data_IF_930232690313
#
_entry.id   IF_930232690313
#
_cell.length_a   1.000
_cell.length_b   1.000
_cell.length_c   1.000
_cell.angle_alpha   90.00
_cell.angle_beta   90.00
_cell.angle_gamma   90.00
#
_symmetry.space_group_name_H-M   'P 1'
#
loop_
_entity.id
_entity.type
_entity.pdbx_description
1 polymer ?
#
# COMPACT_ATOMS: atom_id res chain seq x y z
N UNK A 1 -25.64 -36.49 -33.61
CA UNK A 1 -24.99 -37.08 -32.62
C UNK A 1 -23.86 -36.46 -32.55
N UNK A 2 -22.79 -35.73 -33.70
CA UNK A 2 -22.06 -34.80 -33.82
C UNK A 2 -21.77 -33.47 -33.36
N UNK A 3 -23.11 -33.10 -34.19
CA UNK A 3 -23.22 -31.21 -33.92
C UNK A 3 -23.20 -30.78 -33.21
N UNK A 4 -23.55 -31.43 -31.75
CA UNK A 4 -23.98 -30.55 -30.44
C UNK A 4 -22.51 -30.32 -29.79
N UNK A 5 -21.19 -30.13 -29.98
CA UNK A 5 -20.42 -29.93 -29.71
C UNK A 5 -19.54 -28.85 -30.49
N UNK A 6 -19.67 -29.17 -31.80
CA UNK A 6 -19.43 -27.57 -32.43
C UNK A 6 -19.51 -26.13 -31.59
N UNK A 7 -18.81 -25.55 -31.59
CA UNK A 7 -18.42 -24.00 -31.01
C UNK A 7 -18.17 -24.01 -29.79
N UNK A 8 -18.19 -25.51 -29.39
CA UNK A 8 -17.43 -26.07 -27.76
C UNK A 8 -15.71 -25.25 -27.85
N UNK A 9 -15.78 -24.74 -26.48
CA UNK A 9 -14.27 -24.90 -25.93
C UNK A 9 -13.55 -25.53 -25.61
N UNK A 10 -12.35 -26.43 -25.47
CA UNK A 10 -11.93 -28.08 -24.88
C UNK A 10 -10.30 -27.77 -24.61
N UNK A 11 -10.26 -28.11 -23.73
CA UNK A 11 -8.80 -29.11 -23.60
C UNK A 11 -8.20 -29.89 -24.01
N UNK A 12 -7.51 -30.40 -24.82
CA UNK A 12 -6.97 -31.84 -25.42
C UNK A 12 -5.75 -32.25 -25.27
N UNK A 13 -5.58 -32.98 -24.72
CA UNK A 13 -4.16 -33.43 -24.00
C UNK A 13 -3.56 -34.78 -25.13
N UNK A 14 -2.86 -34.81 -25.90
CA UNK A 14 -2.10 -35.63 -27.11
C UNK A 14 -1.61 -36.37 -26.66
N UNK A 15 -1.16 -37.74 -26.69
CA UNK A 15 -0.17 -38.77 -26.62
C UNK A 15 1.47 -38.43 -26.21
N UNK A 16 1.75 -37.02 -27.43
CA UNK A 16 3.02 -36.56 -27.12
C UNK A 16 3.52 -35.35 -26.13
N UNK A 17 2.51 -35.77 -25.42
CA UNK A 17 2.31 -34.70 -24.20
C UNK A 17 2.17 -33.47 -24.42
N UNK A 18 2.17 -33.23 -25.62
CA UNK A 18 1.11 -31.72 -25.98
C UNK A 18 -0.24 -31.50 -25.57
N UNK A 19 -0.72 -30.23 -24.82
CA UNK A 19 -2.22 -30.03 -24.55
C UNK A 19 -2.63 -28.97 -25.47
N UNK A 20 -3.64 -28.92 -26.15
CA UNK A 20 -4.07 -28.13 -26.90
C UNK A 20 -5.62 -27.63 -26.47
N UNK A 21 -5.96 -26.08 -26.93
CA UNK A 21 -6.87 -25.62 -25.93
C UNK A 21 -7.88 -24.80 -27.02
N UNK A 22 -8.59 -24.94 -27.38
CA UNK A 22 -9.73 -24.21 -28.93
C UNK A 22 -10.76 -24.44 -28.72
N UNK A 23 -11.43 -23.71 -29.65
CA UNK A 23 -12.56 -23.77 -29.69
C UNK A 23 -13.01 -25.28 -31.20
N UNK A 24 -14.18 -25.70 -30.98
CA UNK A 24 -14.33 -26.63 -32.06
C UNK A 24 -14.83 -26.00 -33.31
N UNK A 25 -14.19 -26.54 -34.41
CA UNK A 25 -14.58 -25.86 -35.46
C UNK A 25 -15.44 -27.05 -36.53
N UNK A 26 -14.74 -28.28 -36.42
CA UNK A 26 -15.60 -29.27 -37.06
C UNK A 26 -14.79 -30.35 -36.19
N UNK A 27 -15.69 -31.73 -36.68
CA UNK A 27 -15.91 -32.46 -35.76
C UNK A 27 -16.00 -33.88 -36.93
N UNK A 28 -14.90 -34.48 -37.06
CA UNK A 28 -14.63 -36.32 -38.10
C UNK A 28 -14.71 -37.11 -37.22
N UNK A 29 -15.20 -38.56 -37.92
CA UNK A 29 -14.68 -39.99 -37.28
C UNK A 29 -13.43 -39.61 -37.04
N UNK A 30 -12.67 -39.34 -37.66
CA UNK A 30 -10.89 -39.50 -37.65
C UNK A 30 -10.31 -38.15 -37.06
N UNK A 31 -10.74 -37.39 -36.70
CA UNK A 31 -10.29 -35.88 -36.95
C UNK A 31 -10.86 -34.76 -36.05
N UNK A 32 -10.15 -33.95 -35.33
CA UNK A 32 -10.71 -32.82 -33.81
C UNK A 32 -10.04 -31.37 -35.01
N UNK A 33 -10.74 -30.47 -35.21
CA UNK A 33 -10.56 -29.35 -35.38
C UNK A 33 -10.71 -28.28 -35.08
N UNK A 34 -9.60 -27.52 -34.33
CA UNK A 34 -9.41 -26.45 -33.32
C UNK A 34 -9.09 -24.88 -33.94
N UNK A 35 -9.89 -23.75 -33.88
CA UNK A 35 -9.80 -22.85 -33.85
C UNK A 35 -9.46 -21.90 -33.06
N UNK A 36 -8.77 -20.41 -32.85
CA UNK A 36 -8.06 -19.90 -31.85
C UNK A 36 -7.36 -20.81 -30.89
N UNK A 37 -6.21 -21.74 -31.09
CA UNK A 37 -5.88 -23.00 -30.85
C UNK A 37 -4.78 -22.35 -29.41
N UNK A 38 -4.68 -23.17 -28.76
CA UNK A 38 -3.25 -22.85 -27.87
C UNK A 38 -2.83 -23.87 -27.57
N UNK A 39 -1.63 -23.79 -27.50
CA UNK A 39 -0.45 -25.23 -27.59
C UNK A 39 0.58 -24.75 -26.28
N UNK A 40 0.06 -25.59 -25.57
CA UNK A 40 0.83 -25.64 -23.87
C UNK A 40 1.06 -23.96 -23.52
N UNK A 41 -0.18 -23.60 -23.87
CA UNK A 41 -0.44 -22.28 -23.20
C UNK A 41 0.28 -20.94 -24.06
N UNK A 42 0.38 -21.25 -25.48
CA UNK A 42 0.96 -20.37 -26.05
C UNK A 42 0.04 -20.01 -26.96
N UNK A 43 -0.41 -19.27 -27.61
CA UNK A 43 -1.54 -18.90 -28.84
C UNK A 43 -0.81 -19.27 -29.93
N UNK A 44 -1.62 -20.34 -30.75
CA UNK A 44 -1.23 -21.07 -31.98
C UNK A 44 -1.97 -20.22 -33.34
N UNK A 45 -1.91 -19.30 -34.10
CA UNK A 45 -2.49 -18.73 -34.87
C UNK A 45 -3.08 -19.71 -36.44
N UNK A 46 -2.62 -20.60 -36.30
CA UNK A 46 -3.41 -21.19 -37.34
C UNK A 46 -4.37 -22.67 -36.72
N UNK A 47 -5.51 -22.51 -37.95
CA UNK A 47 -5.94 -23.66 -37.76
C UNK A 47 -5.25 -24.98 -37.43
N UNK A 48 -5.81 -25.81 -35.84
CA UNK A 48 -5.20 -27.09 -35.72
C UNK A 48 -5.95 -28.03 -35.76
N UNK A 49 -5.57 -29.40 -36.55
CA UNK A 49 -6.17 -30.44 -36.99
C UNK A 49 -5.69 -31.50 -36.07
N UNK A 50 -6.14 -32.53 -34.91
CA UNK A 50 -5.71 -33.19 -34.37
C UNK A 50 -6.31 -34.59 -34.88
N UNK A 51 -5.80 -35.59 -35.04
CA UNK A 51 -6.94 -36.81 -35.19
C UNK A 51 -6.93 -37.79 -33.87
N UNK A 52 -8.14 -38.49 -33.74
CA UNK A 52 -8.59 -38.87 -32.43
C UNK A 52 -8.22 -40.49 -32.07
N UNK A 53 -6.94 -40.91 -33.52
CA UNK A 53 -5.64 -41.66 -32.47
C UNK A 53 -5.24 -41.01 -32.02
N UNK A 54 -4.60 -39.65 -31.71
CA UNK A 54 -3.66 -39.17 -30.84
C UNK A 54 -3.97 -38.40 -29.71
N UNK A 55 -5.82 -38.79 -29.03
CA UNK A 55 -5.92 -38.13 -27.94
C UNK A 55 -6.23 -38.93 -26.91
N UNK A 56 -5.64 -38.41 -25.95
CA UNK A 56 -5.62 -39.09 -24.76
C UNK A 56 -6.80 -38.56 -23.84
N UNK A 57 -6.87 -37.45 -23.78
CA UNK A 57 -7.90 -37.00 -22.59
C UNK A 57 -8.76 -35.73 -23.57
N UNK A 58 -9.72 -35.65 -23.38
CA UNK A 58 -10.65 -34.46 -23.89
C UNK A 58 -11.22 -33.66 -23.00
N UNK A 59 -11.54 -32.59 -22.39
CA UNK A 59 -12.64 -31.71 -21.27
C UNK A 59 -13.00 -30.60 -22.23
N UNK A 60 -13.86 -30.52 -21.78
CA UNK A 60 -15.18 -29.27 -22.27
C UNK A 60 -14.62 -27.98 -21.49
N UNK A 61 -14.66 -27.04 -21.57
CA UNK A 61 -14.13 -25.75 -20.74
C UNK A 61 -15.58 -24.74 -20.91
N UNK A 62 -16.17 -24.62 -21.86
CA UNK A 62 -17.17 -24.03 -21.96
C UNK A 62 -18.27 -24.80 -23.56
N UNK A 63 -19.66 -24.94 -23.26
CA UNK A 63 -20.20 -25.12 -23.88
C UNK A 63 -20.80 -23.60 -24.48
N UNK A 64 -21.32 -23.28 -26.12
CA UNK A 64 -21.80 -22.15 -26.36
C UNK A 64 -22.78 -22.73 -26.86
N UNK A 65 -24.57 -23.10 -26.12
CA UNK A 65 -25.22 -23.30 -26.80
C UNK A 65 -25.83 -23.05 -27.82
N UNK A 66 -26.21 -23.35 -28.58
CA UNK A 66 -26.77 -23.22 -30.72
C UNK A 66 -28.00 -24.32 -30.32
N UNK A 67 -29.29 -23.42 -30.66
CA UNK A 67 -29.72 -22.16 -30.53
C UNK A 67 -30.99 -22.52 -31.03
N UNK A 68 -32.11 -21.36 -30.29
CA UNK A 68 -33.34 -21.57 -30.74
C UNK A 68 -33.76 -19.94 -31.15
N UNK A 69 -33.87 -19.25 -32.47
CA UNK A 69 -33.29 -18.01 -33.09
C UNK A 69 -34.88 -17.42 -32.73
N UNK A 70 -34.49 -16.01 -32.54
CA UNK A 70 -35.60 -14.74 -33.38
C UNK A 70 -33.98 -13.84 -33.75
N UNK A 71 -34.72 -13.98 -34.82
CA UNK A 71 -33.38 -12.84 -35.25
C UNK A 71 -34.13 -11.00 -35.78
N UNK A 72 -32.99 -10.41 -35.64
CA UNK A 72 -31.78 -10.24 -36.77
C UNK A 72 -31.42 -8.80 -36.27
N UNK A 73 -30.14 -8.23 -37.26
CA UNK A 73 -29.79 -6.73 -37.04
C UNK A 73 -28.63 -6.16 -36.64
N UNK A 74 -27.45 -6.63 -36.97
CA UNK A 74 -26.45 -6.06 -37.43
C UNK A 74 -25.96 -5.27 -37.77
N UNK A 75 -25.21 -4.24 -37.89
CA UNK A 75 -23.77 -4.48 -37.58
C UNK A 75 -22.65 -3.08 -37.51
N UNK A 76 -21.67 -3.09 -36.85
CA UNK A 76 -20.83 -2.66 -36.06
C UNK A 76 -20.80 -1.24 -35.09
N UNK A 77 -19.70 -1.00 -34.71
CA UNK A 77 -18.15 -1.46 -34.74
C UNK A 77 -17.44 -1.35 -33.32
N UNK A 78 -16.34 -2.05 -33.11
CA UNK A 78 -14.99 -1.91 -32.50
C UNK A 78 -14.98 -0.98 -31.30
N UNK A 79 -15.03 -1.83 -30.39
CA UNK A 79 -14.53 -1.69 -28.82
C UNK A 79 -12.84 -1.62 -28.89
N UNK A 80 -12.53 -0.26 -28.30
CA UNK A 80 -10.81 -0.33 -28.22
C UNK A 80 -10.69 -0.68 -26.74
N UNK A 81 -9.61 -1.21 -26.39
CA UNK A 81 -9.24 -1.71 -25.05
C UNK A 81 -8.06 -0.37 -24.49
N UNK A 82 -8.98 -0.11 -23.12
CA UNK A 82 -8.35 1.02 -22.51
C UNK A 82 -7.54 0.11 -21.36
N UNK A 83 -6.81 0.38 -20.99
CA UNK A 83 -6.46 -0.56 -19.53
C UNK A 83 -6.96 0.33 -18.41
N UNK A 84 -7.39 -0.25 -17.58
CA UNK A 84 -7.96 -0.29 -16.07
C UNK A 84 -6.97 1.10 -15.75
N UNK A 85 -7.41 2.42 -15.35
CA UNK A 85 -6.73 2.97 -14.62
C UNK A 85 -7.21 2.65 -12.89
N UNK A 86 -6.43 2.68 -12.32
CA UNK A 86 -6.68 2.01 -10.66
C UNK A 86 -7.26 3.15 -9.83
N UNK A 87 -9.04 3.27 -9.36
CA UNK A 87 -9.36 4.39 -8.72
C UNK A 87 -8.91 4.36 -7.59
N UNK A 88 -8.31 5.38 -6.94
CA UNK A 88 -7.41 5.62 -5.79
C UNK A 88 -8.89 6.08 -5.03
N UNK A 89 -9.47 5.48 -4.27
CA UNK A 89 -10.55 6.04 -3.12
C UNK A 89 -9.40 6.62 -2.05
N UNK A 90 -9.87 7.75 -1.06
CA UNK A 90 -9.42 7.99 0.28
C UNK A 90 -7.45 8.59 0.44
N UNK A 91 -7.68 9.48 0.20
CA UNK A 91 -6.95 10.13 0.87
C UNK A 91 -7.70 11.93 1.23
N UNK A 92 -7.44 11.58 2.99
CA UNK A 92 -8.01 13.02 3.36
C UNK A 92 -6.54 13.83 3.32
N UNK A 93 -6.80 14.96 3.14
CA UNK A 93 -5.84 15.89 3.43
C UNK A 93 -5.86 17.23 4.11
N UNK A 94 -5.02 17.06 5.46
CA UNK A 94 -4.36 17.75 6.71
C UNK A 94 -5.56 18.92 6.44
N UNK A 95 -6.07 19.65 7.58
CA UNK A 95 -7.00 20.93 7.04
C UNK A 95 -5.80 21.71 8.17
N UNK A 96 -5.55 22.59 7.23
CA UNK A 96 -4.50 23.61 8.35
C UNK A 96 -5.92 25.50 8.02
N UNK A 97 -6.45 25.89 8.89
CA UNK A 97 -7.10 26.89 8.79
C UNK A 97 -6.73 28.44 8.88
N UNK A 98 -7.21 29.14 7.86
CA UNK A 98 -7.18 30.20 8.03
C UNK A 98 -8.81 30.96 7.81
N UNK A 99 -8.94 32.07 9.04
CA UNK A 99 -10.19 32.20 8.96
C UNK A 99 -10.68 33.53 8.18
N UNK A 100 -11.43 33.66 7.89
CA UNK A 100 -11.92 34.64 7.20
C UNK A 100 -12.54 36.53 7.44
N UNK A 101 -12.32 36.95 7.18
CA UNK A 101 -12.81 39.02 7.36
C UNK A 101 -14.17 39.19 7.11
N UNK A 102 -14.38 39.82 8.19
CA UNK A 102 -15.37 40.95 7.62
C UNK A 102 -16.27 41.13 8.46
N UNK A 103 -17.51 42.33 8.32
CA UNK A 103 -16.95 43.76 8.16
C UNK A 103 -16.87 44.54 9.27
N UNK A 104 -16.48 46.24 8.68
CA UNK A 104 -16.76 47.37 9.26
C UNK A 104 -15.99 48.18 10.24
N UNK A 105 -16.26 49.51 10.17
CA UNK A 105 -15.31 50.56 10.73
C UNK A 105 -16.02 51.54 11.42
N UNK A 106 -16.04 53.03 12.18
CA UNK A 106 -14.89 53.88 11.53
C UNK A 106 -13.82 54.35 12.98
N UNK A 107 -13.41 55.50 13.28
CA UNK A 107 -12.02 55.93 13.35
C UNK A 107 -11.69 56.85 14.59
N UNK A 108 -10.15 57.75 14.77
CA UNK A 108 -9.91 58.11 15.87
C UNK A 108 -8.91 57.05 16.65
N UNK A 109 -8.02 58.36 17.46
CA UNK A 109 -7.15 59.34 17.00
C UNK A 109 -5.54 59.41 17.23
N UNK A 110 -4.81 61.23 16.76
CA UNK A 110 -3.58 60.80 16.90
C UNK A 110 -3.03 61.25 18.14
N UNK A 111 -1.75 60.68 18.20
CA UNK A 111 -0.59 60.98 19.41
C UNK A 111 1.03 60.48 19.06
N UNK A 112 1.54 61.56 17.82
CA UNK A 112 3.29 62.14 18.37
C UNK A 112 4.67 60.90 18.53
N UNK A 113 5.69 60.86 18.43
CA UNK A 113 6.76 60.76 18.51
C UNK A 113 7.81 61.77 19.11
N UNK A 114 8.93 61.81 20.01
CA UNK A 114 10.39 61.82 19.60
C UNK A 114 11.24 60.58 19.94
N UNK A 115 12.61 59.77 19.43
CA UNK A 115 13.46 60.38 18.66
C UNK A 115 14.50 60.87 19.12
N UNK A 116 15.53 60.76 19.43
CA UNK A 116 16.92 61.42 18.73
C UNK A 116 18.49 60.35 18.73
N UNK A 117 18.80 59.54 17.61
CA UNK A 117 20.48 60.42 17.24
C UNK A 117 21.52 59.88 17.46
N UNK A 118 22.54 59.65 17.19
CA UNK A 118 23.58 59.85 16.19
C UNK A 118 24.26 58.85 15.84
N UNK A 119 25.36 58.81 14.94
CA UNK A 119 25.62 59.20 13.08
C UNK A 119 26.24 57.61 13.20
N UNK A 120 27.12 57.72 11.71
CA UNK A 120 27.55 58.51 10.58
C UNK A 120 28.00 57.25 9.71
N UNK A 121 28.14 57.16 8.45
CA UNK A 121 28.15 57.45 6.93
C UNK A 121 28.36 56.54 6.06
N UNK A 122 27.69 57.03 4.32
CA UNK A 122 28.73 57.61 3.32
C UNK A 122 29.80 56.85 3.19
N UNK A 123 30.18 56.54 1.58
CA UNK A 123 30.23 56.60 0.26
C UNK A 123 31.16 56.77 -0.50
N UNK A 124 31.45 56.01 -1.90
CA UNK A 124 31.17 57.03 -3.11
C UNK A 124 32.12 55.79 -3.92
N UNK A 125 31.84 55.78 -5.35
CA UNK A 125 31.92 55.65 -6.26
C UNK A 125 32.81 56.96 -7.29
N UNK A 126 33.36 56.47 -8.78
CA UNK A 126 33.24 57.06 -9.64
C UNK A 126 33.12 56.59 -11.11
N UNK A 127 33.26 57.08 -12.21
CA UNK A 127 32.39 56.74 -13.30
C UNK A 127 33.24 57.07 -14.83
N UNK A 128 32.53 56.26 -15.82
CA UNK A 128 33.77 56.33 -17.30
C UNK A 128 32.94 56.16 -18.17
N UNK A 129 32.63 56.67 -19.18
CA UNK A 129 32.17 56.77 -20.27
C UNK A 129 32.53 57.16 -21.39
N UNK A 130 32.21 56.44 -22.75
CA UNK A 130 32.72 56.90 -24.14
C UNK A 130 31.56 56.20 -24.77
N UNK A 131 31.67 56.97 -26.21
CA UNK A 131 30.50 56.50 -27.46
C UNK A 131 30.73 57.30 -28.59
N UNK A 132 30.39 57.19 -30.04
CA UNK A 132 30.10 56.26 -30.10
C UNK A 132 30.07 55.48 -31.82
N UNK A 133 29.04 54.91 -32.49
CA UNK A 133 28.44 55.27 -33.82
C UNK A 133 27.29 53.88 -34.28
N UNK A 134 26.23 54.89 -35.34
CA UNK A 134 25.40 54.26 -35.68
C UNK A 134 24.80 53.05 -36.92
N UNK A 135 24.06 52.74 -36.36
CA UNK A 135 23.28 52.17 -37.75
C UNK A 135 22.18 51.99 -37.43
N UNK A 136 20.65 51.77 -37.92
CA UNK A 136 19.94 51.18 -38.05
C UNK A 136 18.70 50.12 -38.62
N UNK A 137 18.50 49.25 -37.98
CA UNK A 137 17.65 47.95 -38.78
C UNK A 137 16.21 47.38 -37.03
N UNK A 138 15.01 46.99 -37.40
CA UNK A 138 14.41 47.33 -36.04
C UNK A 138 13.71 46.60 -36.02
N UNK A 139 12.82 46.25 -34.52
CA UNK A 139 11.68 45.78 -33.99
C UNK A 139 11.78 44.69 -33.31
N UNK A 140 11.32 44.11 -31.89
CA UNK A 140 10.85 42.83 -31.28
C UNK A 140 11.58 41.88 -31.17
N UNK A 141 12.31 41.80 -29.96
CA UNK A 141 12.91 40.72 -29.79
C UNK A 141 11.55 40.54 -27.99
N UNK A 142 10.87 39.71 -28.15
CA UNK A 142 9.52 38.91 -27.10
C UNK A 142 10.57 38.79 -25.77
N UNK A 143 10.35 38.82 -24.38
CA UNK A 143 10.77 38.51 -23.47
C UNK A 143 9.83 37.50 -22.71
N UNK A 144 10.95 36.55 -22.53
CA UNK A 144 10.67 34.99 -21.88
C UNK A 144 9.82 35.37 -20.60
N UNK A 145 8.32 35.45 -20.84
CA UNK A 145 7.76 35.07 -18.93
C UNK A 145 7.35 33.98 -18.78
N UNK A 146 8.03 33.83 -17.54
CA UNK A 146 8.21 32.79 -16.48
C UNK A 146 6.82 32.07 -16.23
N UNK A 147 6.10 31.40 -17.47
CA UNK A 147 5.02 30.75 -17.10
C UNK A 147 4.52 30.29 -15.91
N UNK A 148 3.54 30.19 -15.08
CA UNK A 148 3.29 29.85 -13.87
C UNK A 148 2.78 28.44 -13.86
N UNK A 149 2.84 27.34 -12.46
CA UNK A 149 2.65 26.26 -12.38
C UNK A 149 1.12 26.05 -12.94
N UNK A 150 0.23 26.69 -13.28
CA UNK A 150 -1.36 27.01 -14.09
C UNK A 150 -0.84 26.49 -14.97
N UNK A 151 -0.55 27.63 -15.50
CA UNK A 151 -0.42 27.35 -17.28
C UNK A 151 0.31 26.30 -17.64
N UNK A 152 0.94 25.47 -17.26
CA UNK A 152 2.07 24.22 -17.20
C UNK A 152 1.02 22.95 -16.97
N UNK A 153 0.13 23.04 -16.32
CA UNK A 153 -0.61 21.84 -16.12
C UNK A 153 -1.66 22.24 -17.65
N UNK A 154 -2.28 22.95 -17.57
CA UNK A 154 -3.30 23.26 -18.96
C UNK A 154 -2.44 23.07 -20.02
N UNK A 155 -1.45 23.47 -20.51
CA UNK A 155 -0.22 23.07 -21.39
C UNK A 155 -0.57 21.52 -21.76
N UNK A 156 0.31 20.65 -20.88
CA UNK A 156 0.09 19.33 -20.40
C UNK A 156 -1.09 18.71 -20.80
N UNK A 157 -2.13 18.86 -20.40
CA UNK A 157 -3.50 18.43 -20.43
C UNK A 157 -4.09 18.78 -21.73
N UNK A 158 -4.19 19.69 -22.65
CA UNK A 158 -3.81 20.23 -24.30
C UNK A 158 -3.02 18.95 -24.73
N UNK A 159 -1.73 19.02 -24.52
CA UNK A 159 -1.12 17.93 -25.23
C UNK A 159 -1.51 16.47 -25.14
N UNK A 160 -2.25 15.94 -24.11
CA UNK A 160 -2.63 15.05 -23.82
C UNK A 160 -4.15 14.88 -24.44
N UNK A 161 -4.92 15.47 -24.25
CA UNK A 161 -6.36 15.38 -24.43
C UNK A 161 -6.90 15.94 -25.96
N UNK A 162 -6.25 16.63 -26.15
CA UNK A 162 -6.59 17.78 -27.44
C UNK A 162 -6.17 17.32 -28.53
N UNK A 163 -7.02 15.83 -29.03
CA UNK A 163 -7.63 15.66 -30.34
C UNK A 163 -8.34 16.28 -30.69
N UNK A 164 -8.21 17.10 -32.35
CA UNK A 164 -9.16 18.28 -33.03
C UNK A 164 -10.13 17.03 -33.39
N UNK A 165 -11.54 17.78 -32.92
CA UNK A 165 -12.68 17.40 -33.13
C UNK A 165 -13.18 17.52 -34.20
N UNK A 166 -14.30 16.54 -35.02
CA UNK A 166 -14.43 16.62 -36.76
C UNK A 166 -15.50 17.51 -36.09
N UNK A 167 -15.70 18.41 -37.18
CA UNK A 167 -16.62 19.36 -37.33
C UNK A 167 -18.06 19.00 -37.48
N UNK A 168 -18.36 17.62 -37.21
CA UNK A 168 -19.97 16.76 -37.63
C UNK A 168 -20.91 17.30 -36.18
N UNK A 169 -19.41 17.38 -35.28
CA UNK A 169 -20.60 17.62 -33.94
C UNK A 169 -21.07 18.97 -33.64
N UNK A 170 -21.11 19.83 -34.86
CA UNK A 170 -22.02 21.23 -34.69
C UNK A 170 -23.42 21.09 -34.96
N UNK A 171 -24.13 19.75 -34.89
CA UNK A 171 -25.55 19.77 -34.94
C UNK A 171 -25.40 19.19 -33.28
N UNK A 172 -26.03 20.58 -32.47
CA UNK A 172 -26.41 20.25 -30.97
C UNK A 172 -27.74 19.60 -30.72
N UNK A 173 -27.61 18.44 -30.10
CA UNK A 173 -28.95 17.50 -29.64
C UNK A 173 -29.41 18.05 -29.39
N UNK A 174 -30.86 18.22 -30.15
CA UNK A 174 -32.21 18.66 -29.65
C UNK A 174 -32.95 17.99 -28.67
N UNK A 175 -32.59 18.07 -27.52
CA UNK A 175 -33.55 16.95 -26.92
C UNK A 175 -35.24 17.17 -26.12
N UNK A 176 -35.50 18.59 -26.77
CA UNK A 176 -36.79 19.04 -26.03
C UNK A 176 -37.55 18.03 -27.07
N UNK A 177 -37.07 18.10 -28.74
CA UNK A 177 -37.66 17.30 -30.26
C UNK A 177 -37.70 16.05 -29.49
N UNK A 178 -36.93 15.07 -29.18
CA UNK A 178 -36.65 13.83 -28.95
C UNK A 178 -37.47 13.67 -27.67
N UNK A 179 -37.71 14.78 -26.85
CA UNK A 179 -38.81 14.41 -25.59
C UNK A 179 -40.04 14.26 -26.04
N UNK A 180 -40.83 15.34 -27.09
CA UNK A 180 -41.92 15.43 -27.35
C UNK A 180 -41.99 14.18 -28.40
N UNK A 181 -41.29 13.49 -29.29
CA UNK A 181 -41.56 12.27 -29.90
C UNK A 181 -41.83 11.05 -28.84
N UNK A 182 -41.71 10.93 -27.48
CA UNK A 182 -41.85 10.24 -26.93
C UNK A 182 -43.36 10.17 -26.26
N UNK A 183 -44.71 9.73 -26.41
CA UNK A 183 -46.28 10.11 -25.71
C UNK A 183 -46.05 9.12 -24.62
N UNK A 184 -45.66 9.60 -23.43
CA UNK A 184 -45.48 8.98 -22.22
C UNK A 184 -46.85 8.91 -21.56
N UNK A 185 -48.12 9.55 -22.15
CA UNK A 185 -49.49 9.49 -21.64
C UNK A 185 -49.91 8.24 -22.51
N UNK A 186 -49.34 7.55 -23.54
CA UNK A 186 -50.24 7.00 -24.48
C UNK A 186 -49.44 5.10 -24.06
N UNK A 187 -48.09 5.11 -23.70
CA UNK A 187 -47.18 4.13 -22.66
C UNK A 187 -48.27 4.19 -21.83
N UNK A 188 -48.31 4.85 -20.80
CA UNK A 188 -48.69 4.68 -19.06
C UNK A 188 -50.75 4.90 -19.51
N UNK A 189 -51.30 4.53 -20.54
CA UNK A 189 -52.59 4.15 -20.69
C UNK A 189 -52.46 2.81 -21.30
N UNK A 190 -51.28 2.16 -22.49
CA UNK A 190 -51.20 0.87 -22.63
C UNK A 190 -50.68 0.00 -21.36
N UNK A 191 -50.03 0.51 -20.61
CA UNK A 191 -49.47 -0.27 -19.36
C UNK A 191 -50.99 -0.22 -18.31
N UNK A 192 -51.71 0.55 -18.23
CA UNK A 192 -52.97 0.36 -17.69
C UNK A 192 -54.10 -0.31 -17.94
N UNK A 193 -54.14 -0.30 -19.40
CA UNK A 193 -54.74 -1.18 -20.03
C UNK A 193 -54.41 -2.84 -19.96
N UNK A 194 -53.35 -3.53 -20.06
CA UNK A 194 -53.36 -4.52 -19.80
C UNK A 194 -53.62 -5.28 -18.27
N UNK A 195 -54.54 -6.22 -18.33
CA UNK A 195 -55.38 -7.13 -16.95
C UNK A 195 -54.61 -7.08 -15.79
N UNK A 196 -54.70 -6.77 -14.94
CA UNK A 196 -54.48 -6.78 -13.51
C UNK A 196 -54.10 -8.00 -12.87
N UNK A 197 -53.48 -9.01 -13.44
CA UNK A 197 -53.04 -10.39 -12.75
C UNK A 197 -52.14 -10.53 -11.79
N UNK A 198 -51.61 -10.95 -11.25
CA UNK A 198 -51.08 -11.34 -9.82
C UNK A 198 -49.59 -10.30 -9.40
N UNK A 199 -49.51 -8.93 -9.99
CA UNK A 199 -48.15 -8.78 -9.31
C UNK A 199 -49.22 -7.07 -8.05
N UNK A 200 -50.23 -6.85 -8.40
CA UNK A 200 -50.34 -5.98 -7.71
C UNK A 200 -51.06 -5.90 -5.93
N UNK A 201 -51.05 -7.17 -5.26
CA UNK A 201 -51.16 -7.40 -3.98
C UNK A 201 -49.82 -6.54 -3.46
N UNK A 202 -49.01 -6.08 -3.70
CA UNK A 202 -47.56 -5.13 -2.86
C UNK A 202 -48.46 -3.88 -2.50
N UNK A 203 -48.88 -3.02 -3.15
CA UNK A 203 -49.70 -2.06 -2.77
C UNK A 203 -51.10 -1.84 -1.57
N UNK A 204 -51.59 -3.02 -1.68
CA UNK A 204 -52.50 -2.79 -0.87
C UNK A 204 -51.98 -3.08 0.86
N UNK A 205 -50.87 -3.76 1.27
CA UNK A 205 -50.69 -3.37 2.72
C UNK A 205 -49.70 -2.48 3.11
N UNK A 206 -49.60 -1.60 1.79
CA UNK A 206 -48.89 0.25 2.44
C UNK A 206 -49.54 0.99 3.58
N UNK A 207 -50.75 0.11 4.07
CA UNK A 207 -51.58 1.00 5.10
C UNK A 207 -51.30 1.26 6.50
N UNK A 208 -50.09 0.40 6.83
CA UNK A 208 -49.20 0.16 8.09
C UNK A 208 -47.66 0.26 8.39
N UNK A 209 -46.86 -0.11 7.30
CA UNK A 209 -45.60 0.37 7.29
C UNK A 209 -45.41 1.90 7.56
N UNK A 210 -44.84 2.23 8.48
CA UNK A 210 -43.81 3.21 8.83
C UNK A 210 -43.22 3.65 7.60
N UNK A 211 -43.47 4.84 7.04
CA UNK A 211 -42.22 5.58 5.96
C UNK A 211 -41.22 5.94 6.87
N UNK A 212 -40.17 5.02 7.24
CA UNK A 212 -39.06 4.96 7.59
C UNK A 212 -38.04 6.13 6.68
N UNK A 213 -37.20 7.04 7.42
CA UNK A 213 -36.39 7.88 7.00
C UNK A 213 -35.18 6.90 6.14
N UNK A 214 -34.56 7.54 5.37
CA UNK A 214 -33.32 6.67 5.03
C UNK A 214 -32.26 6.34 6.16
N UNK A 215 -32.20 7.05 7.33
CA UNK A 215 -30.97 6.90 8.07
C UNK A 215 -32.35 5.91 9.14
N UNK A 216 -33.30 5.91 9.39
CA UNK A 216 -34.09 5.03 10.24
C UNK A 216 -34.16 3.40 10.06
N UNK A 217 -33.68 3.19 8.70
CA UNK A 217 -33.74 1.54 8.40
C UNK A 217 -32.49 1.51 7.78
N UNK A 218 -31.76 2.25 8.94
CA UNK A 218 -30.21 1.42 9.19
C UNK A 218 -30.38 0.45 10.16
N UNK A 219 -30.47 -0.87 9.75
CA UNK A 219 -29.99 -1.85 11.01
C UNK A 219 -28.14 -1.80 11.26
N UNK A 220 -28.60 -1.11 12.70
CA UNK A 220 -27.19 -1.17 13.44
C UNK A 220 -26.85 -2.03 13.83
N UNK A 221 -26.05 -2.57 12.59
CA UNK A 221 -25.26 -4.00 12.98
C UNK A 221 -24.56 -3.89 14.34
N UNK A 222 -24.29 -4.75 15.17
CA UNK A 222 -23.21 -4.63 16.32
C UNK A 222 -21.84 -4.68 15.33
N UNK A 223 -21.01 -4.00 15.26
CA UNK A 223 -19.92 -3.63 14.78
C UNK A 223 -19.13 -5.43 14.57
N UNK A 224 -19.21 -6.38 13.07
CA UNK A 224 -18.96 -7.35 13.26
C UNK A 224 -17.10 -7.83 13.28
N UNK A 225 -16.63 -8.18 14.72
CA UNK A 225 -15.72 -8.12 15.36
C UNK A 225 -15.05 -9.49 14.49
N UNK A 226 -14.15 -9.21 13.47
CA UNK A 226 -13.23 -10.02 12.48
C UNK A 226 -12.15 -11.01 13.32
N UNK A 227 -12.43 -11.44 14.37
CA UNK A 227 -11.60 -12.39 14.57
C UNK A 227 -11.51 -13.51 14.00
N UNK A 228 -10.35 -13.10 13.28
CA UNK A 228 -10.26 -14.87 12.37
C UNK A 228 -8.61 -15.44 12.79
N UNK A 229 -8.01 -14.80 13.97
CA UNK A 229 -7.24 -15.33 14.83
C UNK A 229 -7.85 -15.75 16.15
N UNK A 230 -7.58 -17.00 16.52
CA UNK A 230 -8.10 -18.02 18.34
C UNK A 230 -7.06 -18.44 18.24
N UNK A 231 -6.79 -18.37 19.14
CA UNK A 231 -5.48 -18.77 20.85
C UNK A 231 -5.93 -19.58 22.07
N UNK A 232 -5.64 -20.81 22.30
CA UNK A 232 -5.98 -21.50 23.20
C UNK A 232 -5.91 -21.12 24.54
N UNK A 233 -5.16 -20.08 24.70
CA UNK A 233 -4.57 -18.95 26.11
C UNK A 233 -4.60 -17.65 25.78
N UNK A 234 -5.49 -16.75 25.47
CA UNK A 234 -5.48 -15.69 25.08
C UNK A 234 -4.50 -14.71 26.46
N UNK A 235 -3.64 -13.50 26.16
CA UNK A 235 -3.40 -12.75 27.81
C UNK A 235 -4.23 -11.56 27.43
N UNK A 236 -3.89 -10.45 28.41
CA UNK A 236 -4.85 -9.91 28.87
C UNK A 236 -5.34 -8.60 27.44
N UNK A 237 -4.34 -8.53 26.49
CA UNK A 237 -4.62 -7.76 25.61
C UNK A 237 -5.31 -7.72 24.47
N UNK A 238 -5.59 -7.07 23.68
CA UNK A 238 -5.98 -7.63 22.00
C UNK A 238 -5.85 -6.36 21.45
N UNK A 239 -5.57 -6.45 20.41
CA UNK A 239 -5.28 -5.60 19.09
C UNK A 239 -6.02 -5.54 17.90
N UNK A 240 -6.05 -4.56 17.75
CA UNK A 240 -6.76 -4.22 16.13
C UNK A 240 -6.18 -3.58 15.26
N UNK A 241 -5.99 -4.24 13.78
CA UNK A 241 -5.65 -3.69 12.93
C UNK A 241 -6.36 -2.06 12.03
N UNK A 242 -5.70 -1.89 10.83
CA UNK A 242 -6.27 -0.49 10.03
C UNK A 242 -7.65 -1.41 9.30
N UNK A 243 -7.82 -2.60 9.66
CA UNK A 243 -8.94 -3.46 8.37
C UNK A 243 -10.07 -3.92 9.75
N UNK A 244 -9.97 -3.49 10.91
CA UNK A 244 -10.99 -3.74 12.01
C UNK A 244 -10.77 -5.50 12.24
N UNK A 245 -9.09 -6.14 11.68
CA UNK A 245 -9.48 -7.88 12.13
C UNK A 245 -8.52 -7.74 13.37
N UNK A 246 -9.40 -8.45 14.22
CA UNK A 246 -8.89 -8.80 15.91
C UNK A 246 -7.42 -9.27 15.88
N UNK A 247 -6.44 -8.90 16.70
CA UNK A 247 -5.17 -10.03 17.16
C UNK A 247 -5.15 -10.09 18.47
N UNK A 248 -5.64 -11.20 18.69
CA UNK A 248 -5.14 -11.24 20.42
C UNK A 248 -3.54 -11.29 21.00
N UNK A 249 -3.63 -10.93 21.73
CA UNK A 249 -1.96 -11.05 22.47
C UNK A 249 -2.04 -12.65 23.19
N UNK A 250 -1.13 -13.12 22.96
CA UNK A 250 -0.49 -14.62 23.79
C UNK A 250 0.51 -14.32 24.75
N UNK A 251 0.20 -15.50 25.33
CA UNK A 251 1.74 -15.62 26.63
C UNK A 251 3.21 -15.80 25.82
N UNK A 252 4.30 -15.31 27.07
CA UNK A 252 5.27 -15.65 26.28
C UNK A 252 5.67 -17.27 26.38
N UNK A 253 4.98 -18.26 26.54
CA UNK A 253 5.07 -19.53 26.77
C UNK A 253 4.77 -19.89 24.94
N UNK A 254 3.51 -19.40 24.97
CA UNK A 254 2.88 -19.65 23.70
C UNK A 254 4.21 -19.15 22.56
N UNK A 255 3.92 -18.06 22.67
CA UNK A 255 5.17 -17.43 21.67
C UNK A 255 6.41 -18.12 21.44
N UNK A 256 7.20 -18.61 22.52
CA UNK A 256 8.27 -19.42 22.19
C UNK A 256 7.94 -20.95 21.95
N UNK A 257 6.56 -21.63 22.20
CA UNK A 257 6.09 -22.87 21.47
C UNK A 257 5.74 -22.50 19.58
N UNK A 258 5.52 -21.55 19.89
CA UNK A 258 5.31 -21.31 18.48
C UNK A 258 5.96 -20.75 17.04
N UNK A 259 7.38 -20.48 17.85
CA UNK A 259 8.81 -19.96 17.77
C UNK A 259 9.73 -21.40 17.60
N UNK A 260 9.33 -22.62 18.62
CA UNK A 260 10.13 -23.43 18.59
C UNK A 260 9.48 -24.48 17.41
N UNK A 261 8.38 -24.41 17.50
CA UNK A 261 7.44 -25.09 16.21
C UNK A 261 8.13 -24.88 14.62
N UNK A 262 7.99 -23.53 14.49
CA UNK A 262 8.80 -22.68 13.17
C UNK A 262 10.15 -23.40 12.92
N UNK A 263 10.99 -23.41 14.05
CA UNK A 263 12.43 -24.41 14.22
C UNK A 263 12.10 -25.95 13.76
N UNK A 264 11.16 -26.50 14.55
CA UNK A 264 11.07 -27.85 13.90
C UNK A 264 10.52 -28.22 12.95
N UNK A 265 10.04 -27.26 12.40
CA UNK A 265 9.40 -27.39 10.83
C UNK A 265 10.44 -26.81 9.33
N UNK A 266 11.66 -26.68 10.24
CA UNK A 266 12.29 -26.25 9.24
C UNK A 266 12.28 -24.70 8.85
N UNK A 267 11.92 -24.03 9.48
CA UNK A 267 11.86 -22.03 9.31
C UNK A 267 12.79 -21.91 10.15
N UNK A 268 13.90 -22.30 10.04
CA UNK A 268 15.33 -21.84 11.47
C UNK A 268 14.95 -20.24 11.38
N UNK A 269 15.83 -19.84 12.66
CA UNK A 269 15.56 -18.70 13.23
C UNK A 269 16.75 -17.70 12.39
N UNK A 270 17.16 -18.20 11.15
CA UNK A 270 18.00 -17.58 10.10
C UNK A 270 17.44 -16.73 8.76
N UNK A 271 16.35 -18.02 8.68
CA UNK A 271 15.30 -17.43 7.57
C UNK A 271 14.05 -16.45 8.23
N UNK A 272 14.47 -16.55 9.55
CA UNK A 272 13.04 -15.78 10.53
C UNK A 272 13.67 -14.47 10.85
N UNK A 273 14.81 -14.08 10.82
CA UNK A 273 15.46 -12.80 11.50
C UNK A 273 15.96 -12.08 10.26
N UNK A 274 16.02 -12.57 8.49
CA UNK A 274 16.06 -11.64 7.61
C UNK A 274 14.69 -11.43 7.23
N UNK A 275 13.88 -11.89 7.72
CA UNK A 275 12.15 -11.14 7.10
C UNK A 275 12.25 -9.97 8.46
N UNK A 276 12.65 -10.08 9.48
CA UNK A 276 12.29 -9.51 10.20
C UNK A 276 12.94 -8.43 10.83
N UNK A 277 14.61 -8.23 9.90
CA UNK A 277 15.65 -6.94 9.84
C UNK A 277 15.01 -5.83 8.39
N UNK A 278 14.39 -6.64 7.70
CA UNK A 278 14.04 -6.51 6.16
C UNK A 278 12.75 -5.39 6.78
N UNK A 279 11.95 -6.01 7.56
CA UNK A 279 10.44 -5.77 8.07
C UNK A 279 10.95 -4.42 8.70
N UNK A 280 11.95 -3.89 9.44
CA UNK A 280 12.67 -3.43 10.51
C UNK A 280 13.42 -1.59 9.29
N UNK A 281 13.81 -2.82 8.36
CA UNK A 281 14.61 -1.80 7.66
C UNK A 281 13.32 -0.88 6.28
N UNK A 282 12.67 -1.51 6.29
CA UNK A 282 11.75 -1.35 5.26
C UNK A 282 10.60 0.31 6.21
N UNK A 283 10.98 -0.09 7.34
CA UNK A 283 9.76 1.04 8.40
C UNK A 283 10.79 2.07 8.71
N UNK A 284 12.18 1.82 8.95
CA UNK A 284 13.28 2.49 9.00
C UNK A 284 13.33 3.79 8.04
N UNK A 285 13.42 2.68 6.65
CA UNK A 285 13.34 3.72 5.50
C UNK A 285 12.44 4.67 5.28
N UNK A 286 11.18 4.43 5.53
CA UNK A 286 10.07 5.39 5.23
C UNK A 286 9.85 6.54 6.90
N UNK A 287 10.88 6.31 8.20
CA UNK A 287 10.66 7.04 9.39
C UNK A 287 11.97 8.08 8.65
N UNK A 288 12.67 7.66 7.97
CA UNK A 288 14.04 8.68 7.49
C UNK A 288 13.17 9.78 5.97
N UNK A 289 12.26 9.16 5.57
CA UNK A 289 11.87 10.52 5.04
C UNK A 289 11.89 9.24 3.08
N UNK A 290 12.02 8.57 3.31
CA UNK A 290 11.55 7.33 2.00
C UNK A 290 12.60 8.03 0.65
N UNK A 291 11.88 7.23 0.03
CA UNK A 291 12.05 8.21 -1.75
C UNK A 291 12.58 9.34 -1.86
N UNK A 292 11.89 10.54 -0.94
CA UNK A 292 12.76 11.56 -1.42
C UNK A 292 13.83 12.03 -0.85
N UNK A 293 14.25 11.62 0.33
CA UNK A 293 15.56 11.71 1.05
C UNK A 293 16.22 10.70 0.46
N UNK A 294 16.38 9.64 0.31
CA UNK A 294 17.05 8.51 0.11
C UNK A 294 17.21 7.92 -1.90
N UNK A 295 16.93 9.17 -2.30
CA UNK A 295 16.75 9.03 -3.59
C UNK A 295 18.13 9.36 -4.63
N UNK A 296 19.02 8.73 -4.74
CA UNK A 296 20.68 8.63 -5.32
C UNK A 296 21.14 10.03 -6.04
N UNK A 297 19.45 10.99 -6.58
CA UNK A 297 20.18 12.44 -6.85
C UNK A 297 19.83 13.18 -5.85
N UNK A 298 19.69 12.87 -4.89
CA UNK A 298 19.61 14.10 -3.57
C UNK A 298 20.88 14.20 -3.14
N UNK A 299 21.76 15.53 -3.10
CA UNK A 299 23.08 16.18 -2.34
C UNK A 299 22.98 15.98 -1.71
N UNK A 300 21.50 15.96 -0.42
CA UNK A 300 21.79 16.01 1.08
C UNK A 300 22.61 14.98 1.47
N UNK A 301 22.53 14.77 3.03
CA UNK A 301 23.53 14.19 3.78
C UNK A 301 22.58 12.84 3.64
N UNK A 302 23.33 11.76 3.55
CA UNK A 302 22.64 10.19 3.83
C UNK A 302 22.27 10.48 5.73
N UNK A 303 21.30 10.02 6.02
CA UNK A 303 21.05 9.54 6.87
C UNK A 303 22.05 8.77 8.12
N UNK A 304 22.19 9.06 9.26
CA UNK A 304 23.06 8.26 10.17
C UNK A 304 21.84 7.22 11.48
N UNK A 305 21.77 6.22 11.28
CA UNK A 305 21.24 5.34 12.44
C UNK A 305 22.25 4.74 13.12
N UNK A 306 22.11 4.63 14.33
CA UNK A 306 22.70 4.15 15.82
C UNK A 306 22.05 2.63 15.79
N UNK A 307 22.28 1.53 16.35
CA UNK A 307 21.62 -0.06 16.56
C UNK A 307 22.02 -0.20 17.78
N UNK A 308 21.30 -0.13 18.72
CA UNK A 308 21.73 0.07 20.00
C UNK A 308 21.89 -2.28 20.07
N UNK A 309 22.52 -2.90 20.71
CA UNK A 309 22.30 -4.17 20.24
C UNK A 309 22.75 -4.82 21.57
N UNK A 310 21.88 -6.08 22.16
CA UNK A 310 22.10 -6.62 23.06
C UNK A 310 22.71 -8.03 22.89
N UNK A 311 23.45 -8.57 24.19
CA UNK A 311 24.01 -10.26 23.63
C UNK A 311 23.06 -10.93 23.52
N UNK A 312 22.06 -11.73 22.28
CA UNK A 312 20.73 -11.73 22.57
C UNK A 312 20.47 -12.47 20.76
N UNK A 313 19.40 -12.75 20.72
CA UNK A 313 18.75 -13.02 19.23
C UNK A 313 17.77 -11.78 18.94
N UNK A 314 17.27 -11.08 19.49
CA UNK A 314 16.66 -9.75 19.40
C UNK A 314 17.92 -8.72 18.94
N UNK A 315 18.73 -8.52 19.97
CA UNK A 315 19.99 -8.17 19.39
C UNK A 315 20.60 -8.25 18.14
N UNK A 316 20.88 -9.87 17.38
CA UNK A 316 21.16 -10.09 16.11
C UNK A 316 20.62 -9.46 14.87
N UNK A 317 19.10 -9.65 15.57
CA UNK A 317 17.66 -8.78 14.70
C UNK A 317 18.33 -7.19 14.47
N UNK A 318 18.56 -6.77 15.25
CA UNK A 318 18.88 -5.04 15.24
C UNK A 318 20.14 -4.50 14.09
N UNK A 319 21.48 -5.80 14.34
CA UNK A 319 22.45 -6.07 13.26
C UNK A 319 22.14 -6.40 12.27
N UNK A 320 21.22 -7.41 12.09
CA UNK A 320 20.59 -7.48 10.29
C UNK A 320 19.76 -6.55 9.96
N UNK A 321 19.01 -5.85 10.50
CA UNK A 321 18.08 -4.59 10.57
C UNK A 321 19.35 -3.46 10.13
N UNK A 322 20.02 -3.13 10.99
CA UNK A 322 21.43 -2.59 10.53
C UNK A 322 22.25 -2.64 9.02
N UNK A 323 22.16 -3.67 8.95
CA UNK A 323 23.19 -4.81 7.71
C UNK A 323 22.11 -4.46 6.44
N UNK A 324 21.30 -4.37 6.85
CA UNK A 324 19.94 -4.25 5.18
C UNK A 324 19.74 -2.69 5.11
N UNK A 325 19.64 -2.20 6.06
CA UNK A 325 20.00 -0.71 5.83
C UNK A 325 20.98 0.28 5.11
N UNK A 326 22.23 -0.43 5.42
CA UNK A 326 23.78 0.05 5.10
C UNK A 326 23.48 -0.43 3.32
N UNK A 327 22.42 -1.12 3.07
CA UNK A 327 22.67 -1.40 1.16
C UNK A 327 22.11 -0.63 0.49
N UNK A 328 21.18 0.49 1.22
CA UNK A 328 20.11 1.73 0.80
C UNK A 328 20.90 2.85 1.38
N UNK A 329 22.07 2.78 1.59
CA UNK A 329 23.10 3.89 1.62
C UNK A 329 23.04 4.26 3.14
N UNK A 330 22.11 4.28 3.59
CA UNK A 330 22.00 4.41 5.21
C UNK A 330 23.27 4.11 6.05
N UNK A 331 24.14 5.66 7.06
CA UNK A 331 25.11 5.42 7.63
C UNK A 331 24.85 4.48 8.78
N UNK A 332 25.15 3.38 8.83
CA UNK A 332 25.18 2.52 10.38
C UNK A 332 26.34 2.69 11.28
N UNK A 333 26.27 2.46 12.39
CA UNK A 333 26.85 2.33 13.76
C UNK A 333 26.25 1.43 14.25
N UNK A 334 26.35 0.20 14.31
CA UNK A 334 26.26 -1.28 14.91
C UNK A 334 26.63 -0.52 17.06
N UNK A 335 26.12 -0.55 17.87
CA UNK A 335 26.55 -0.56 19.43
C UNK A 335 26.74 -1.53 19.91
N UNK A 336 27.29 -2.37 20.28
CA UNK A 336 26.91 -3.83 21.53
C UNK A 336 28.32 -3.75 22.90
N UNK A 337 27.31 -4.20 23.27
CA UNK A 337 28.55 -4.19 25.20
C UNK A 337 29.44 -5.23 24.96
N UNK A 338 28.29 -6.67 25.05
CA UNK A 338 29.12 -7.88 25.19
C UNK A 338 29.32 -8.93 23.36
N UNK A 339 29.63 -9.41 23.08
CA UNK A 339 29.19 -10.18 22.06
C UNK A 339 29.91 -11.95 21.98
N UNK A 340 29.23 -12.75 22.83
CA UNK A 340 29.68 -13.88 23.21
C UNK A 340 27.99 -14.26 22.51
N UNK A 341 27.23 -14.15 21.96
CA UNK A 341 26.27 -14.97 21.62
C UNK A 341 26.35 -15.23 20.29
N UNK A 342 25.77 -16.80 19.73
CA UNK A 342 26.64 -16.80 18.44
C UNK A 342 25.42 -16.56 17.18
N UNK A 343 24.53 -15.88 17.42
CA UNK A 343 23.78 -15.49 16.59
C UNK A 343 23.84 -13.92 16.46
N UNK A 344 24.34 -13.52 17.43
CA UNK A 344 24.29 -11.81 17.15
C UNK A 344 26.02 -11.89 16.68
N UNK A 345 27.12 -12.78 16.90
CA UNK A 345 28.37 -13.02 16.08
C UNK A 345 28.29 -13.57 14.48
N UNK A 346 27.24 -13.99 14.31
CA UNK A 346 26.77 -14.00 12.72
C UNK A 346 26.53 -12.85 12.32
N UNK A 347 25.43 -12.16 12.43
CA UNK A 347 24.98 -10.75 11.94
C UNK A 347 26.17 -9.97 12.44
N UNK A 348 27.10 -10.18 13.26
CA UNK A 348 28.46 -9.09 13.19
C UNK A 348 29.36 -9.38 12.12
N UNK A 349 29.25 -10.88 11.64
CA UNK A 349 30.40 -10.94 10.81
C UNK A 349 29.62 -10.65 9.18
N UNK A 350 28.37 -10.94 9.55
CA UNK A 350 27.77 -10.22 7.78
C UNK A 350 27.64 -8.70 7.94
N UNK A 351 27.50 -8.20 8.98
CA UNK A 351 27.62 -6.36 9.44
C UNK A 351 29.02 -5.73 8.79
N UNK A 352 30.12 -6.41 9.49
CA UNK A 352 31.42 -6.15 9.02
C UNK A 352 32.14 -5.61 7.71
N UNK A 353 31.06 -6.79 6.64
CA UNK A 353 31.25 -6.72 5.38
C UNK A 353 30.90 -5.11 4.52
N UNK A 354 29.91 -4.75 5.31
CA UNK A 354 29.55 -3.16 5.21
C UNK A 354 30.24 -2.16 5.21
N UNK A 355 31.24 -2.23 6.13
CA UNK A 355 32.53 -1.23 6.40
C UNK A 355 31.59 -0.30 6.79
N UNK A 356 30.31 -0.25 7.48
CA UNK A 356 30.30 0.35 8.70
C UNK A 356 30.57 -0.06 9.83
N UNK A 357 30.40 1.02 10.84
CA UNK A 357 31.11 1.32 12.60
C UNK A 357 30.35 0.23 13.35
N UNK A 358 31.05 -0.79 13.94
CA UNK A 358 30.93 -1.20 15.21
C UNK A 358 31.60 -0.87 16.37
N UNK A 359 30.62 0.02 17.64
CA UNK A 359 31.23 0.20 18.55
C UNK A 359 31.02 -0.11 19.77
N UNK A 360 31.95 -0.36 20.69
CA UNK A 360 31.61 -0.96 22.45
C UNK A 360 31.81 -0.41 23.50
N UNK A 361 31.80 1.38 23.12
CA UNK A 361 31.88 2.59 24.05
C UNK A 361 31.02 3.26 23.83
N UNK A 362 30.43 3.51 24.76
CA UNK A 362 29.29 4.66 24.59
C UNK A 362 29.72 6.42 24.40
N UNK A 363 30.75 6.81 24.40
CA UNK A 363 31.72 7.30 24.46
C UNK A 363 32.23 7.75 22.86
N UNK A 364 32.03 7.22 22.17
CA UNK A 364 32.22 6.67 20.78
C UNK A 364 31.01 7.01 19.83
N UNK A 365 30.20 7.13 20.13
CA UNK A 365 28.50 6.73 19.75
C UNK A 365 28.81 8.52 19.30
N UNK A 366 28.30 9.33 18.27
CA UNK A 366 27.30 10.18 17.73
C UNK A 366 26.85 10.99 18.65
N UNK A 367 26.82 13.02 18.84
CA UNK A 367 25.24 13.42 19.92
C UNK A 367 24.43 13.78 19.13
N UNK A 368 24.52 13.10 17.39
CA UNK A 368 23.26 13.16 16.88
C UNK A 368 23.35 12.18 15.58
N UNK A 369 21.85 11.67 15.56
CA UNK A 369 21.34 10.49 14.51
C UNK A 369 19.91 11.41 14.06
N UNK A 370 19.56 10.18 13.07
CA UNK A 370 18.37 10.65 12.28
C UNK A 370 17.16 9.65 13.03
N UNK A 371 18.13 8.46 13.45
CA UNK A 371 17.00 7.57 14.01
C UNK A 371 18.06 6.91 14.87
N UNK A 372 17.32 6.17 16.30
CA UNK A 372 18.02 4.69 17.22
C UNK A 372 16.69 3.64 16.83
N UNK A 373 17.48 2.51 16.25
CA UNK A 373 16.84 1.17 16.21
C UNK A 373 17.59 0.61 17.51
N UNK A 374 16.66 0.31 18.60
CA UNK A 374 16.79 -0.30 19.54
C UNK A 374 16.60 -2.32 19.49
N UNK A 375 17.50 -2.62 20.19
CA UNK A 375 17.21 -4.02 20.11
C UNK A 375 18.75 -4.88 21.79
N UNK A 376 18.33 -3.79 22.58
CA UNK A 376 19.05 -3.67 23.73
C UNK A 376 18.60 -4.95 24.63
N UNK A 377 17.17 -5.39 25.06
CA UNK A 377 16.40 -6.14 25.83
C UNK A 377 15.58 -7.08 24.99
N UNK A 378 15.52 -8.52 25.90
CA UNK A 378 14.32 -9.42 24.75
C UNK A 378 13.53 -9.55 26.72
N UNK A 379 12.15 -10.38 26.68
CA UNK A 379 12.07 -10.75 27.62
C UNK A 379 12.61 -11.17 28.68
N UNK A 380 13.76 -12.06 28.57
CA UNK A 380 15.07 -12.75 29.34
C UNK A 380 15.91 -11.99 30.51
N UNK A 381 16.00 -10.79 29.22
CA UNK A 381 17.21 -9.89 29.73
C UNK A 381 16.74 -8.79 30.99
N UNK A 382 17.94 -8.80 32.20
CA UNK A 382 17.71 -8.22 33.32
C UNK A 382 17.20 -6.51 33.38
N UNK A 383 16.13 -5.93 33.89
CA UNK A 383 15.41 -4.84 34.51
C UNK A 383 16.18 -3.98 34.61
N UNK A 384 17.41 -3.62 34.13
CA UNK A 384 18.59 -2.81 34.46
C UNK A 384 18.51 -1.51 33.66
N UNK A 385 18.54 -0.09 33.92
CA UNK A 385 18.89 0.96 33.00
C UNK A 385 20.36 0.71 32.82
N UNK A 386 20.85 0.34 31.65
CA UNK A 386 22.27 0.89 31.37
C UNK A 386 22.53 1.86 30.95
N UNK A 387 23.79 2.12 31.43
CA UNK A 387 24.88 3.75 30.82
C UNK A 387 24.16 4.36 29.18
N UNK A 388 24.19 3.37 28.22
CA UNK A 388 23.78 2.91 26.60
C UNK A 388 22.30 3.70 26.66
N UNK A 389 21.27 3.39 27.65
CA UNK A 389 20.08 4.33 28.07
C UNK A 389 19.99 5.92 27.74
N UNK A 390 20.69 6.45 28.76
CA UNK A 390 20.78 7.88 28.81
C UNK A 390 21.55 8.42 27.73
N UNK A 391 22.48 8.20 26.89
CA UNK A 391 22.83 8.67 25.41
C UNK A 391 21.67 8.40 24.71
N UNK A 392 20.68 7.50 24.50
CA UNK A 392 19.48 7.32 23.81
C UNK A 392 18.86 8.57 23.99
N UNK A 393 18.23 8.94 25.44
CA UNK A 393 17.50 9.59 25.59
C UNK A 393 18.01 11.16 25.52
N UNK A 394 19.33 11.39 25.66
CA UNK A 394 19.87 12.70 25.46
C UNK A 394 20.04 12.96 23.86
N UNK A 395 20.02 12.02 22.93
CA UNK A 395 20.15 12.24 20.92
C UNK A 395 19.12 12.87 21.16
N UNK A 396 17.52 12.58 21.74
CA UNK A 396 16.19 12.73 21.49
C UNK A 396 15.81 12.73 20.29
N UNK A 397 16.74 11.28 18.90
CA UNK A 397 15.81 11.02 17.62
C UNK A 397 14.79 9.97 17.89
N UNK A 398 13.92 10.10 17.20
CA UNK A 398 13.17 8.71 17.31
C UNK A 398 13.67 7.33 17.23
N UNK A 399 13.14 6.98 18.30
CA UNK A 399 13.36 5.26 18.80
C UNK A 399 12.70 4.50 17.95
N UNK A 400 13.12 3.55 17.15
CA UNK A 400 12.10 1.99 16.43
C UNK A 400 13.16 0.99 17.71
N UNK A 401 12.26 0.25 18.15
CA UNK A 401 12.61 -1.35 18.89
C UNK A 401 12.39 -2.20 17.85
N UNK A 402 12.63 -3.08 18.20
CA UNK A 402 12.49 -4.39 16.90
C UNK A 402 12.71 -5.71 18.19
N UNK A 403 11.50 -6.39 18.72
CA UNK A 403 11.79 -7.89 19.39
C UNK A 403 11.61 -7.06 21.17
N UNK A 404 11.04 -5.88 21.35
CA UNK A 404 11.25 -5.62 22.55
C UNK A 404 10.51 -5.99 23.74
N UNK A 405 10.69 -5.99 25.06
CA UNK A 405 10.14 -6.78 25.61
C UNK A 405 8.61 -6.49 25.99
N UNK A 406 7.33 -7.08 26.88
CA UNK A 406 6.52 -6.56 26.68
C UNK A 406 6.36 -5.35 27.67
N UNK A 407 7.03 -5.03 28.41
CA UNK A 407 7.02 -4.05 29.09
C UNK A 407 8.18 -2.72 28.82
N UNK A 408 8.55 -3.00 27.91
CA UNK A 408 9.38 -1.98 27.08
C UNK A 408 11.00 -1.92 27.44
N UNK A 409 11.77 -1.43 26.54
CA UNK A 409 12.78 -1.52 27.22
C UNK A 409 13.58 -0.88 28.79
N UNK A 410 14.38 -1.12 29.23
CA UNK A 410 14.47 -0.37 30.56
C UNK A 410 15.00 0.73 30.46
N UNK A 411 14.33 2.19 30.64
CA UNK A 411 14.78 3.18 30.70
C UNK A 411 15.05 3.79 29.46
N UNK A 412 14.53 3.54 28.21
CA UNK A 412 14.35 4.02 26.62
C UNK A 412 12.31 3.55 26.66
N UNK A 413 12.09 4.82 26.13
CA UNK A 413 10.35 4.99 25.84
C UNK A 413 11.16 4.92 23.66
N UNK A 414 10.45 3.56 23.78
CA UNK A 414 10.49 3.52 22.02
C UNK A 414 8.81 4.17 21.32
N UNK A 415 9.31 5.13 19.99
CA UNK A 415 8.22 5.43 19.34
C UNK A 415 7.21 4.70 18.47
N UNK A 416 7.82 3.02 18.48
CA UNK A 416 7.51 2.86 17.18
C UNK A 416 8.12 0.91 17.89
N UNK A 417 7.74 -0.01 17.81
CA UNK A 417 7.77 -1.14 17.94
C UNK A 417 7.56 -2.57 16.86
N UNK A 418 8.38 -3.11 16.58
CA UNK A 418 8.34 -4.20 15.52
C UNK A 418 8.22 -5.37 16.44
N UNK A 419 7.43 -6.28 16.13
CA UNK A 419 6.75 -7.41 16.79
C UNK A 419 6.72 -8.87 15.94
N UNK A 420 7.48 -9.99 15.76
CA UNK A 420 7.22 -10.96 15.02
C UNK A 420 6.55 -12.13 15.36
N UNK A 421 5.95 -12.60 13.89
CA UNK A 421 4.40 -14.20 14.19
C UNK A 421 3.20 -13.17 14.77
N UNK A 422 3.05 -12.87 16.43
CA UNK A 422 1.93 -13.00 16.95
C UNK A 422 2.55 -12.10 18.37
N UNK A 423 1.64 -10.90 18.65
CA UNK A 423 2.00 -9.88 20.12
C UNK A 423 1.82 -10.30 21.20
N UNK A 424 2.41 -10.43 21.93
CA UNK A 424 2.41 -10.30 23.60
C UNK A 424 1.46 -9.35 24.27
N UNK A 425 1.23 -8.98 25.30
CA UNK A 425 0.97 -8.05 26.34
C UNK A 425 1.71 -6.56 26.32
N UNK A 426 2.09 -5.64 25.62
CA UNK A 426 2.98 -4.86 25.50
C UNK A 426 2.43 -3.61 26.50
N UNK A 427 3.27 -3.20 26.69
CA UNK A 427 2.99 -1.59 27.31
C UNK A 427 2.77 -0.06 26.43
N UNK A 428 2.55 0.59 27.15
CA UNK A 428 2.71 2.36 26.24
C UNK A 428 3.86 2.62 26.17
N UNK A 429 4.95 1.83 26.79
CA UNK A 429 6.56 2.38 26.62
C UNK A 429 7.54 2.09 25.48
N UNK A 430 6.40 0.54 25.27
CA UNK A 430 6.67 0.27 23.58
C UNK A 430 6.36 1.61 21.77
N UNK A 431 5.42 2.13 22.16
CA UNK A 431 4.95 3.26 21.61
C UNK A 431 3.80 2.73 20.93
N UNK A 432 3.70 3.08 19.03
CA UNK A 432 3.23 2.38 18.32
C UNK A 432 3.35 0.93 17.87
N UNK A 433 3.09 -0.26 18.02
CA UNK A 433 3.41 -1.47 17.59
C UNK A 433 2.98 -1.62 16.30
N UNK A 434 3.78 -2.37 15.48
CA UNK A 434 3.72 -2.99 14.17
C UNK A 434 4.57 -4.91 14.65
N UNK A 435 3.53 -5.25 13.31
CA UNK A 435 3.81 -6.90 13.42
C UNK A 435 4.05 -7.41 11.84
N UNK A 436 5.05 -8.20 11.94
CA UNK A 436 5.28 -8.59 10.99
C UNK A 436 5.52 -9.70 10.18
N UNK A 437 4.98 -9.93 9.34
CA UNK A 437 5.31 -11.09 8.48
C UNK A 437 6.68 -12.31 8.71
N UNK A 438 6.55 -13.13 9.56
CA UNK A 438 7.79 -13.86 9.40
C UNK A 438 7.63 -15.31 8.04
N UNK A 439 6.51 -15.17 7.73
CA UNK A 439 6.25 -16.02 6.33
C UNK A 439 6.20 -17.59 7.03
N UNK A 440 5.64 -17.90 8.31
CA UNK A 440 5.28 -18.88 9.14
C UNK A 440 4.06 -19.22 8.42
N UNK A 441 3.66 -20.54 8.06
CA UNK A 441 2.38 -21.70 7.22
C UNK A 441 1.75 -21.74 8.66
N UNK A 442 0.08 -21.42 8.15
CA UNK A 442 -0.90 -22.09 9.25
C UNK A 442 -0.80 -23.15 10.18
N UNK A 443 -0.05 -24.32 9.42
CA UNK A 443 0.00 -25.51 9.96
C UNK A 443 1.09 -25.66 11.40
N UNK A 444 1.94 -24.41 11.20
CA UNK A 444 2.79 -23.71 12.41
C UNK A 444 2.67 -23.09 13.43
N UNK A 445 0.97 -22.67 13.52
CA UNK A 445 0.50 -22.28 14.46
C UNK A 445 -0.90 -23.47 15.23
N UNK A 446 -1.37 -24.01 14.01
CA UNK A 446 -1.88 -25.53 14.27
C UNK A 446 -1.58 -26.01 15.33
N UNK A 447 0.09 -26.54 14.81
CA UNK A 447 1.11 -27.20 15.90
C UNK A 447 1.70 -27.06 17.20
N UNK A 448 1.15 -25.64 17.34
CA UNK A 448 0.26 -25.07 18.89
C UNK A 448 -0.60 -24.73 19.23
N UNK A 449 -1.77 -25.22 18.84
CA UNK A 449 -3.26 -25.22 19.13
C UNK A 449 -3.53 -23.75 18.73
N UNK A 450 -3.25 -22.87 17.82
CA UNK A 450 -3.40 -21.57 17.18
C UNK A 450 -4.17 -21.61 16.21
N UNK A 451 -5.68 -21.43 15.76
CA UNK A 451 -6.54 -20.90 14.64
C UNK A 451 -6.08 -19.88 13.65
N UNK A 452 -5.19 -19.89 12.95
CA UNK A 452 -4.55 -18.66 12.30
C UNK A 452 -5.18 -18.73 10.78
N UNK A 453 -5.79 -17.13 10.66
CA UNK A 453 -5.97 -16.48 9.30
C UNK A 453 -5.05 -15.94 9.09
N UNK A 454 -4.59 -15.06 8.39
CA UNK A 454 -2.75 -14.04 7.62
C UNK A 454 -3.73 -12.52 7.79
N UNK A 455 -3.97 -11.80 8.79
CA UNK A 455 -4.75 -10.61 9.25
C UNK A 455 -3.35 -9.60 8.12
N UNK A 456 -2.65 -9.76 7.66
CA UNK A 456 -1.61 -8.68 6.59
C UNK A 456 -2.09 -8.36 5.35
N UNK A 457 -2.73 -9.11 4.71
CA UNK A 457 -3.34 -8.71 3.24
C UNK A 457 -2.45 -8.83 2.44
N UNK A 458 -1.99 -7.45 1.72
CA UNK A 458 -1.26 -7.20 0.69
C UNK A 458 0.45 -6.75 1.40
N UNK A 459 0.49 -6.94 2.45
CA UNK A 459 0.96 -5.60 3.28
C UNK A 459 2.58 -6.76 3.81
N UNK A 460 3.74 -6.64 3.70
CA UNK A 460 4.42 -7.82 4.99
C UNK A 460 4.66 -6.83 6.81
N UNK A 461 4.59 -5.97 6.82
CA UNK A 461 4.24 -5.36 8.07
C UNK A 461 3.19 -4.40 8.60
N UNK A 462 2.20 -4.70 9.12
CA UNK A 462 0.99 -3.71 10.13
C UNK A 462 0.93 -3.44 11.24
N UNK A 463 0.40 -2.15 11.19
CA UNK A 463 0.43 -1.24 12.45
C UNK A 463 -0.48 -2.04 12.93
N UNK A 464 -0.48 -1.38 14.59
CA UNK A 464 -1.33 -2.91 15.62
C UNK A 464 -1.99 -1.23 16.82
N UNK A 465 -3.21 -1.44 16.66
CA UNK A 465 -3.92 -0.61 17.48
C UNK A 465 -4.16 -1.43 18.43
N UNK A 466 -4.56 -0.65 20.02
CA UNK A 466 -4.97 -0.89 20.97
C UNK A 466 -6.45 -1.82 21.04
N UNK A 467 -7.20 -2.70 21.15
CA UNK A 467 -8.32 -3.11 21.37
C UNK A 467 -9.07 -2.13 22.93
N UNK A 468 -8.40 -0.89 23.23
CA UNK A 468 -10.07 -0.85 24.17
C UNK A 468 -10.95 -0.42 24.07
N UNK A 469 -11.81 -1.08 24.06
CA UNK A 469 -13.36 -1.66 24.45
C UNK A 469 -13.95 -1.72 25.91
#
# INVERSE_FOLDING_TARGET
MSEQFLGCIVSVKCIDDLTYQGKIVDLNKNSLTLAKAFCNGIPHTSIVNLSVKDIQKLEIISTEESGTNVNDIQPQSKVIVKRPIAKRAGRSISECVPILQGPSCPPQMNLKKPVESNQQQVEQTPNGKIAPVENNISNNKSISKRLTHKQRALERDEHTFGTPIDQSLQQDFDFEKNLALFNKEAVWQEINSLKPDIVRQSESNRGTTAIYRPDENILVSEPTVLRQIVVPCPSEKEYVTDNGLVIPSITLNLHRQLIGAADRLGISWERRVELLGRAGAELILQLLGGSHRLNPNNAHQWPTVVALCGPHRSGAAGINCARQLSSHGVKTIVFVENAEDVFLLQELSLYRLTENKVETKVKNLPSLVDLILVALCDEDSPRIITPIARWANSNRAPVLAIEPPATGTPGILSKFSLLGALPLSHSVDNGRLYLCNLALPNKVYSDVGITYKSPFGPKFVIPLHSNNS
#
